data_IF_383554558371
#
_entry.id   IF_383554558371
#
_cell.length_a   1.000
_cell.length_b   1.000
_cell.length_c   1.000
_cell.angle_alpha   90.00
_cell.angle_beta   90.00
_cell.angle_gamma   90.00
#
_symmetry.space_group_name_H-M   'P 1'
#
loop_
_entity.id
_entity.type
_entity.pdbx_description
1 polymer ?
#
# COMPACT_ATOMS: atom_id res chain seq x y z
N UNK A 1 -27.53 0.28 9.35
CA UNK A 1 -25.59 -0.31 8.93
C UNK A 1 -25.35 -1.26 8.62
N UNK A 2 -25.59 -2.65 9.71
CA UNK A 2 -26.26 -4.18 9.68
C UNK A 2 -26.53 -4.97 8.62
N UNK A 3 -27.41 -4.52 8.58
CA UNK A 3 -28.47 -5.33 7.02
C UNK A 3 -27.79 -4.85 5.74
N UNK A 4 -27.33 -3.70 5.51
CA UNK A 4 -26.89 -3.43 4.45
C UNK A 4 -24.93 -3.97 4.37
N UNK A 5 -24.58 -3.92 5.30
CA UNK A 5 -23.41 -5.14 5.17
C UNK A 5 -23.34 -6.78 4.50
N UNK A 6 -24.28 -7.14 5.38
CA UNK A 6 -24.93 -8.44 5.29
C UNK A 6 -25.58 -8.81 3.68
N UNK A 7 -25.76 -7.77 2.92
CA UNK A 7 -26.44 -7.87 2.03
C UNK A 7 -25.11 -7.71 1.19
N UNK A 8 -24.36 -6.93 1.27
CA UNK A 8 -22.63 -6.69 0.25
C UNK A 8 -22.21 -8.03 0.45
N UNK A 9 -21.44 -8.64 1.70
CA UNK A 9 -20.71 -9.67 1.31
C UNK A 9 -21.53 -10.95 0.88
N UNK A 10 -22.90 -11.18 0.78
CA UNK A 10 -23.65 -12.16 -0.26
C UNK A 10 -23.78 -11.97 -1.26
N UNK A 11 -23.37 -10.59 -2.07
CA UNK A 11 -23.21 -9.92 -2.98
C UNK A 11 -21.98 -10.85 -3.86
N UNK A 12 -21.42 -10.35 -3.03
CA UNK A 12 -19.79 -10.40 -2.90
C UNK A 12 -19.48 -11.86 -3.51
N UNK A 13 -20.33 -12.87 -2.93
CA UNK A 13 -19.58 -13.96 -2.64
C UNK A 13 -20.72 -14.85 -3.97
N UNK A 14 -21.36 -14.02 -4.41
CA UNK A 14 -22.39 -14.58 -5.16
C UNK A 14 -21.04 -14.44 -6.58
N UNK A 15 -21.24 -12.65 -6.43
CA UNK A 15 -20.19 -12.76 -7.95
C UNK A 15 -18.78 -13.68 -7.82
N UNK A 16 -18.47 -13.59 -6.41
CA UNK A 16 -16.88 -14.82 -6.83
C UNK A 16 -17.30 -16.39 -7.59
N UNK A 17 -18.48 -16.34 -7.18
CA UNK A 17 -18.56 -17.96 -7.79
C UNK A 17 -19.06 -17.65 -9.35
N UNK A 18 -19.47 -16.70 -9.66
CA UNK A 18 -19.82 -16.37 -11.23
C UNK A 18 -18.35 -16.50 -11.56
N UNK A 19 -17.41 -15.40 -11.27
CA UNK A 19 -16.27 -15.42 -11.88
C UNK A 19 -15.37 -16.61 -11.95
N UNK A 20 -15.39 -17.55 -10.58
CA UNK A 20 -14.76 -18.43 -10.50
C UNK A 20 -15.62 -19.78 -11.55
N UNK A 21 -16.52 -19.58 -12.13
CA UNK A 21 -17.09 -20.72 -12.82
C UNK A 21 -16.63 -19.79 -14.09
N UNK A 22 -16.50 -18.86 -14.93
CA UNK A 22 -16.15 -17.94 -16.02
C UNK A 22 -14.35 -18.84 -15.94
N UNK A 23 -13.94 -18.83 -14.85
CA UNK A 23 -11.94 -18.46 -15.14
C UNK A 23 -12.11 -20.11 -15.43
N UNK A 24 -12.89 -21.13 -15.53
CA UNK A 24 -12.37 -22.24 -15.77
C UNK A 24 -12.05 -22.60 -17.28
N UNK A 25 -12.63 -21.52 -18.26
CA UNK A 25 -12.43 -21.51 -19.74
C UNK A 25 -11.87 -20.23 -20.20
N UNK A 26 -10.90 -19.76 -19.11
CA UNK A 26 -10.33 -18.50 -19.03
C UNK A 26 -8.86 -18.50 -19.90
N UNK A 27 -8.96 -17.70 -21.01
CA UNK A 27 -7.75 -17.94 -21.55
C UNK A 27 -7.52 -16.86 -21.39
N UNK A 28 -5.91 -16.73 -21.53
CA UNK A 28 -4.79 -15.50 -21.55
C UNK A 28 -4.84 -14.71 -22.57
N UNK A 29 -4.74 -13.03 -21.95
CA UNK A 29 -4.94 -12.17 -22.80
C UNK A 29 -3.86 -12.14 -24.63
N UNK A 30 -4.55 -12.13 -25.78
CA UNK A 30 -3.69 -11.92 -26.74
C UNK A 30 -3.53 -10.62 -27.61
N UNK A 31 -2.43 -10.86 -27.07
CA UNK A 31 -2.04 -9.33 -28.07
C UNK A 31 -1.16 -9.15 -29.33
N UNK A 32 -1.06 -8.35 -29.51
CA UNK A 32 -0.04 -7.65 -30.92
C UNK A 32 0.45 -6.72 -30.90
N UNK A 33 1.93 -6.12 -30.60
CA UNK A 33 2.51 -5.05 -30.55
C UNK A 33 1.85 -4.18 -31.74
N UNK A 34 1.53 -2.82 -31.72
CA UNK A 34 1.08 -2.29 -32.67
C UNK A 34 1.63 -0.94 -32.39
N UNK A 35 2.84 -0.20 -32.56
CA UNK A 35 3.26 1.13 -31.70
C UNK A 35 2.28 2.33 -32.54
N UNK A 36 2.12 2.46 -31.08
CA UNK A 36 1.27 3.94 -31.23
C UNK A 36 1.68 5.38 -30.73
N UNK A 37 1.91 6.46 -31.53
CA UNK A 37 2.66 7.99 -30.85
C UNK A 37 1.24 8.10 -29.96
N UNK A 38 0.95 8.13 -29.06
CA UNK A 38 0.01 8.76 -28.54
C UNK A 38 0.76 9.76 -27.04
N UNK A 39 0.38 11.04 -27.03
CA UNK A 39 0.69 11.80 -25.94
C UNK A 39 -0.29 11.48 -24.75
N UNK A 40 -1.56 11.45 -24.93
CA UNK A 40 -2.10 11.13 -24.11
C UNK A 40 -2.93 9.88 -23.80
N UNK A 41 -2.99 9.37 -22.75
CA UNK A 41 -3.83 8.39 -22.57
C UNK A 41 -4.87 7.85 -21.81
N UNK A 42 -5.92 7.27 -22.28
CA UNK A 42 -7.29 6.84 -21.42
C UNK A 42 -6.81 6.07 -20.89
N UNK A 43 -7.02 5.97 -19.32
CA UNK A 43 -6.13 4.79 -18.50
C UNK A 43 -7.73 4.76 -17.67
N UNK A 44 -8.81 3.10 -17.77
CA UNK A 44 -9.23 2.76 -16.84
C UNK A 44 -8.87 1.98 -15.23
N UNK A 45 -8.87 2.52 -14.13
CA UNK A 45 -8.91 1.59 -12.88
C UNK A 45 -10.10 1.00 -12.50
N UNK A 46 -9.81 -0.24 -12.06
CA UNK A 46 -11.08 -1.35 -11.83
C UNK A 46 -10.72 -1.55 -10.34
N UNK A 47 -11.83 -0.83 -9.29
CA UNK A 47 -11.38 -1.22 -8.06
C UNK A 47 -12.39 -1.95 -7.24
N UNK A 48 -11.81 -2.97 -6.61
CA UNK A 48 -12.39 -3.46 -5.89
C UNK A 48 -13.10 -2.87 -4.79
N UNK A 49 -12.18 -1.56 -3.86
CA UNK A 49 -12.30 -1.14 -2.48
C UNK A 49 -12.02 0.33 -2.72
N UNK A 50 -12.99 1.20 -2.43
CA UNK A 50 -12.79 2.91 -2.13
C UNK A 50 -12.92 3.50 -1.08
N UNK A 51 -12.84 2.19 0.35
CA UNK A 51 -13.12 2.74 1.41
C UNK A 51 -11.01 3.26 1.86
N UNK A 52 -11.07 4.24 3.06
CA UNK A 52 -9.70 4.49 3.63
C UNK A 52 -8.84 3.25 3.29
N UNK A 53 -7.75 3.14 2.98
CA UNK A 53 -7.05 1.99 3.22
C UNK A 53 -5.44 2.54 2.52
N UNK A 54 -4.84 2.03 2.84
CA UNK A 54 -3.09 2.14 1.98
C UNK A 54 -3.22 2.06 0.54
N UNK A 55 -4.16 1.01 0.01
CA UNK A 55 -4.10 0.75 -1.02
C UNK A 55 -4.92 1.12 -2.10
N UNK A 56 -6.39 1.85 -1.66
CA UNK A 56 -7.29 2.95 -2.06
C UNK A 56 -5.84 4.41 -2.25
N UNK A 57 -5.51 4.49 -1.20
CA UNK A 57 -4.97 5.45 -1.25
C UNK A 57 -3.87 5.75 -2.49
N UNK A 58 -3.21 4.98 -2.85
CA UNK A 58 -2.32 4.69 -3.74
C UNK A 58 -2.94 5.08 -5.27
N UNK A 59 -4.04 4.17 -5.20
CA UNK A 59 -4.65 4.11 -6.85
C UNK A 59 -5.24 5.84 -6.95
N UNK A 60 -6.14 6.34 -5.93
CA UNK A 60 -6.44 7.53 -5.96
C UNK A 60 -5.10 8.49 -6.24
N UNK A 61 -3.89 8.39 -5.83
CA UNK A 61 -2.45 9.06 -5.60
C UNK A 61 -2.82 9.19 -7.21
N UNK A 62 -2.73 8.34 -7.75
CA UNK A 62 -2.30 7.39 -9.05
C UNK A 62 -2.97 8.25 -10.52
N UNK A 63 -4.26 8.26 -9.84
CA UNK A 63 -5.46 8.44 -10.61
C UNK A 63 -5.41 10.43 -10.74
N UNK A 64 -5.03 10.79 -9.26
CA UNK A 64 -4.62 12.36 -9.76
C UNK A 64 -3.57 12.95 -10.15
N UNK A 65 -2.24 12.08 -9.97
CA UNK A 65 -0.86 12.79 -10.51
C UNK A 65 -1.06 12.12 -12.22
N UNK A 66 -1.53 11.52 -12.50
CA UNK A 66 -1.72 11.30 -14.42
C UNK A 66 -2.63 12.41 -14.57
N UNK A 67 -3.76 12.51 -14.05
CA UNK A 67 -4.65 13.75 -14.31
C UNK A 67 -3.88 15.17 -14.92
N UNK A 68 -3.14 15.06 -13.85
CA UNK A 68 -2.36 16.28 -13.87
C UNK A 68 -1.43 16.68 -14.96
N UNK A 69 -0.96 15.24 -15.17
CA UNK A 69 -0.34 15.62 -16.50
C UNK A 69 -0.43 14.93 -17.81
N UNK A 70 -1.80 14.99 -17.61
CA UNK A 70 -3.11 15.66 -18.58
C UNK A 70 -3.13 14.15 -19.40
N UNK A 71 -3.43 12.98 -18.99
CA UNK A 71 -3.81 11.48 -19.03
C UNK A 71 -5.70 11.48 -18.90
N UNK A 72 -6.39 10.96 -19.25
CA UNK A 72 -7.92 10.52 -18.76
C UNK A 72 -7.93 9.82 -18.11
N UNK A 73 -8.79 9.89 -16.99
CA UNK A 73 -8.74 9.00 -16.06
C UNK A 73 -10.15 8.46 -15.21
N UNK A 74 -10.22 7.15 -15.53
CA UNK A 74 -11.92 6.47 -15.44
C UNK A 74 -11.09 5.65 -13.82
N UNK A 75 -12.25 5.87 -12.81
CA UNK A 75 -12.18 4.95 -11.87
C UNK A 75 -13.74 4.13 -11.95
N UNK A 76 -13.74 2.50 -11.57
CA UNK A 76 -14.81 1.97 -11.92
C UNK A 76 -14.98 1.45 -10.40
N UNK A 77 -16.20 1.11 -9.72
CA UNK A 77 -15.88 0.78 -8.47
C UNK A 77 -17.93 0.22 -8.40
N UNK A 78 -17.93 -1.06 -7.74
CA UNK A 78 -18.96 -0.75 -7.15
C UNK A 78 -19.43 -0.43 -5.56
N UNK A 79 -18.55 0.35 -5.18
CA UNK A 79 -18.66 1.01 -3.90
C UNK A 79 -18.81 2.65 -4.38
N UNK A 80 -19.21 3.44 -3.88
CA UNK A 80 -19.24 5.36 -3.90
C UNK A 80 -18.12 5.53 -4.18
N UNK A 81 -17.83 6.70 -4.88
CA UNK A 81 -17.42 7.63 -5.01
C UNK A 81 -16.47 7.89 -3.51
N UNK A 82 -14.80 7.84 -3.57
CA UNK A 82 -14.31 8.62 -2.01
C UNK A 82 -14.81 9.62 -1.77
N UNK A 83 -15.40 10.04 -0.65
CA UNK A 83 -15.11 11.60 -0.53
C UNK A 83 -14.26 12.11 0.83
N UNK A 84 -13.06 10.92 1.43
CA UNK A 84 -12.17 10.95 2.33
C UNK A 84 -10.92 11.49 1.81
N UNK A 85 -10.69 11.40 0.16
CA UNK A 85 -9.79 12.12 -0.27
C UNK A 85 -9.48 12.66 -1.35
N UNK A 86 -9.33 13.86 -1.64
CA UNK A 86 -9.62 15.22 -2.78
C UNK A 86 -9.33 14.70 -4.12
N UNK A 87 -10.17 13.47 -4.86
CA UNK A 87 -9.92 13.25 -6.25
C UNK A 87 -10.20 14.90 -7.12
N UNK A 88 -9.54 14.96 -8.25
CA UNK A 88 -9.33 15.54 -9.57
C UNK A 88 -10.43 15.47 -10.03
N UNK A 89 -10.92 16.88 -10.53
CA UNK A 89 -12.77 17.25 -10.78
C UNK A 89 -12.82 16.47 -11.98
N UNK A 90 -11.66 16.03 -12.66
CA UNK A 90 -11.33 15.94 -14.50
C UNK A 90 -11.45 14.72 -14.42
N UNK A 91 -11.65 13.60 -13.41
CA UNK A 91 -11.69 12.25 -13.09
C UNK A 91 -12.94 11.25 -13.00
N UNK A 92 -13.22 10.76 -14.10
CA UNK A 92 -14.24 9.95 -14.38
C UNK A 92 -14.63 9.42 -13.28
N UNK A 93 -15.89 9.46 -12.48
CA UNK A 93 -16.14 8.12 -11.64
C UNK A 93 -17.39 7.27 -12.07
N UNK A 94 -17.15 6.04 -12.54
CA UNK A 94 -18.61 5.37 -12.86
C UNK A 94 -18.53 3.96 -11.59
N UNK A 95 -19.68 4.36 -10.57
CA UNK A 95 -20.35 3.25 -9.67
C UNK A 95 -21.14 2.50 -9.87
N UNK A 96 -20.70 1.26 -10.22
CA UNK A 96 -21.62 0.20 -11.07
C UNK A 96 -22.52 -0.65 -10.15
N UNK A 97 -23.60 -0.55 -10.40
CA UNK A 97 -24.68 -1.01 -8.99
C UNK A 97 -24.16 -2.67 -9.32
N UNK A 98 -24.81 -3.39 -7.83
CA UNK A 98 -24.02 -4.65 -7.84
C UNK A 98 -24.89 -5.77 -8.61
N UNK A 99 -26.03 -5.55 -9.04
CA UNK A 99 -26.91 -6.60 -10.14
C UNK A 99 -26.05 -6.38 -11.09
N UNK A 100 -24.88 -5.95 -11.49
CA UNK A 100 -23.99 -5.39 -13.01
C UNK A 100 -23.14 -5.97 -12.76
N UNK A 101 -22.57 -6.66 -13.84
CA UNK A 101 -20.95 -6.84 -13.91
C UNK A 101 -19.97 -5.61 -14.06
N UNK A 102 -19.18 -5.74 -12.69
CA UNK A 102 -18.40 -4.19 -12.95
C UNK A 102 -17.83 -4.29 -13.96
N UNK A 103 -16.84 -5.20 -14.61
CA UNK A 103 -15.75 -4.82 -15.69
C UNK A 103 -16.81 -4.87 -17.08
N UNK A 104 -18.46 -4.96 -17.53
CA UNK A 104 -18.94 -4.44 -18.64
C UNK A 104 -19.27 -3.32 -18.29
N UNK A 105 -18.73 -2.45 -17.63
CA UNK A 105 -19.37 -0.82 -17.49
C UNK A 105 -17.76 -0.18 -18.31
N UNK A 106 -16.44 -0.84 -18.64
CA UNK A 106 -14.97 -0.48 -19.25
C UNK A 106 -15.60 0.68 -19.84
N UNK A 107 -15.55 1.63 -19.92
CA UNK A 107 -15.45 2.49 -21.05
C UNK A 107 -14.13 1.87 -22.38
N UNK A 108 -14.21 2.54 -23.55
CA UNK A 108 -12.92 2.04 -24.97
C UNK A 108 -12.12 3.33 -24.29
N UNK A 109 -10.46 2.47 -24.04
CA UNK A 109 -9.56 3.19 -23.33
C UNK A 109 -8.54 2.49 -23.85
N UNK A 110 -7.38 3.01 -23.55
CA UNK A 110 -6.06 2.86 -24.31
C UNK A 110 -5.37 1.12 -23.22
N UNK A 111 -5.89 1.80 -21.98
CA UNK A 111 -5.12 0.73 -21.00
C UNK A 111 -5.96 0.61 -20.10
N UNK A 112 -6.46 -0.82 -19.11
CA UNK A 112 -7.03 -1.35 -18.09
C UNK A 112 -6.27 -1.85 -16.74
N UNK A 113 -6.23 -1.23 -15.74
CA UNK A 113 -5.66 -1.36 -14.55
C UNK A 113 -6.58 -2.00 -13.20
N UNK A 114 -6.62 -3.51 -13.48
CA UNK A 114 -6.86 -4.22 -12.10
C UNK A 114 -6.28 -4.07 -10.96
N UNK A 115 -6.88 -3.61 -10.12
CA UNK A 115 -6.29 -3.27 -9.11
C UNK A 115 -6.36 -4.24 -7.60
N UNK A 116 -7.17 -5.77 -8.19
CA UNK A 116 -6.96 -6.74 -7.19
C UNK A 116 -7.31 -7.55 -8.22
N UNK A 117 -6.56 -9.01 -7.30
CA UNK A 117 -6.36 -10.62 -8.26
C UNK A 117 -8.27 -10.76 -8.83
N UNK A 118 -9.09 -10.60 -7.87
CA UNK A 118 -10.63 -11.06 -8.22
C UNK A 118 -10.70 -10.48 -9.65
N UNK A 119 -10.76 -9.34 -9.92
CA UNK A 119 -11.25 -9.10 -11.39
C UNK A 119 -10.29 -8.86 -12.83
N UNK A 120 -9.37 -9.63 -12.20
CA UNK A 120 -8.24 -9.45 -13.46
C UNK A 120 -8.75 -10.14 -14.61
N UNK A 121 -9.48 -11.95 -14.75
CA UNK A 121 -9.75 -12.19 -15.95
C UNK A 121 -11.00 -11.46 -16.59
N UNK A 122 -12.04 -10.78 -15.44
CA UNK A 122 -13.19 -9.92 -15.53
C UNK A 122 -12.83 -8.94 -16.74
N UNK A 123 -11.80 -8.35 -16.35
CA UNK A 123 -11.50 -6.97 -17.26
C UNK A 123 -10.72 -7.62 -18.94
N UNK A 124 -9.79 -8.87 -18.65
CA UNK A 124 -9.05 -9.41 -20.05
C UNK A 124 -10.57 -9.57 -20.92
N UNK A 125 -11.93 -10.50 -20.13
CA UNK A 125 -12.59 -11.24 -21.02
C UNK A 125 -13.61 -9.87 -21.81
N UNK A 126 -13.29 -8.50 -21.43
CA UNK A 126 -14.12 -7.37 -21.73
C UNK A 126 -13.34 -6.82 -23.72
N UNK A 127 -11.94 -7.20 -24.02
CA UNK A 127 -11.36 -7.43 -25.18
C UNK A 127 -11.13 -5.84 -25.30
N UNK A 128 -11.40 -4.84 -24.92
CA UNK A 128 -11.28 -3.59 -24.75
C UNK A 128 -9.74 -2.54 -25.16
N UNK A 129 -8.97 -3.28 -23.95
CA UNK A 129 -7.42 -2.81 -24.38
C UNK A 129 -6.53 -3.64 -23.30
N UNK A 130 -4.91 -3.62 -23.82
CA UNK A 130 -4.14 -4.41 -23.01
C UNK A 130 -4.93 -4.32 -21.07
N UNK A 131 -4.58 -5.56 -20.32
CA UNK A 131 -4.39 -5.35 -18.82
C UNK A 131 -3.50 -5.64 -18.26
N UNK A 132 -3.47 -4.73 -17.21
CA UNK A 132 -2.32 -4.61 -15.93
C UNK A 132 -3.05 -5.14 -15.21
N UNK A 133 -2.28 -6.06 -14.49
CA UNK A 133 -2.42 -5.72 -13.12
C UNK A 133 -1.66 -5.48 -12.19
N UNK A 134 -1.76 -4.27 -11.34
CA UNK A 134 -1.08 -3.65 -10.53
C UNK A 134 -1.00 -3.99 -9.03
N UNK A 135 -0.35 -5.14 -8.28
CA UNK A 135 -0.21 -5.70 -7.06
C UNK A 135 0.43 -4.75 -6.00
N UNK A 136 -0.38 -4.72 -5.24
CA UNK A 136 0.06 -4.16 -3.53
C UNK A 136 0.04 -4.82 -2.64
N UNK A 137 -0.11 -5.92 -2.54
CA UNK A 137 0.00 -7.28 -1.51
C UNK A 137 -0.77 -6.86 -0.67
N UNK A 138 -1.25 -8.38 -0.29
CA UNK A 138 -2.48 -8.92 -0.06
C UNK A 138 -1.90 -10.28 0.83
N UNK A 139 -2.73 -11.13 1.66
CA UNK A 139 -2.38 -12.47 2.14
C UNK A 139 -1.84 -13.46 1.92
N UNK A 140 -2.28 -13.26 0.51
CA UNK A 140 -2.01 -14.17 -0.24
C UNK A 140 -0.10 -14.53 -1.10
N UNK A 141 0.41 -12.95 -0.62
CA UNK A 141 1.77 -12.92 -0.58
C UNK A 141 2.33 -13.70 0.35
N UNK A 142 2.01 -13.25 1.73
CA UNK A 142 2.79 -12.96 2.76
C UNK A 142 2.28 -13.77 3.85
N UNK A 143 0.62 -14.75 3.85
CA UNK A 143 0.54 -15.03 4.86
C UNK A 143 -0.11 -16.58 4.40
N UNK A 144 0.58 -16.97 4.12
CA UNK A 144 0.45 -18.47 3.24
C UNK A 144 -0.60 -19.72 4.16
N UNK A 145 -0.51 -19.56 5.49
CA UNK A 145 -1.57 -20.29 6.29
C UNK A 145 -2.99 -19.78 6.01
N UNK A 146 -3.35 -18.44 5.59
CA UNK A 146 -4.55 -18.19 5.54
C UNK A 146 -4.83 -18.83 4.21
N UNK A 147 -3.97 -18.92 2.78
CA UNK A 147 -4.69 -19.27 1.73
C UNK A 147 -4.67 -20.79 1.49
N UNK A 148 -5.96 -20.99 0.87
CA UNK A 148 -6.55 -22.36 1.27
C UNK A 148 -6.39 -22.60 -0.20
N UNK A 149 -6.26 -24.16 -0.84
CA UNK A 149 -6.06 -24.30 -2.03
C UNK A 149 -6.84 -23.97 -2.94
N UNK A 150 -8.41 -23.66 -3.02
CA UNK A 150 -9.40 -23.00 -3.59
C UNK A 150 -8.52 -21.67 -4.55
N UNK A 151 -8.67 -20.81 -3.02
CA UNK A 151 -8.17 -19.38 -3.19
C UNK A 151 -6.86 -19.38 -4.24
N UNK A 152 -5.96 -20.09 -3.47
CA UNK A 152 -4.45 -19.92 -5.13
C UNK A 152 -4.92 -20.88 -5.86
N UNK A 153 -4.94 -21.74 -6.84
CA UNK A 153 -6.27 -21.67 -7.67
C UNK A 153 -6.39 -20.94 -8.34
N UNK A 154 -7.29 -20.15 -7.91
CA UNK A 154 -7.90 -19.06 -8.75
C UNK A 154 -6.99 -18.20 -8.89
N UNK A 155 -6.62 -17.78 -7.80
CA UNK A 155 -5.40 -16.38 -7.56
C UNK A 155 -4.55 -17.12 -8.71
N UNK A 156 -3.77 -18.17 -8.96
CA UNK A 156 -2.89 -18.82 -9.75
C UNK A 156 -3.25 -18.24 -11.52
N UNK A 157 -4.68 -19.19 -11.58
CA UNK A 157 -6.00 -18.89 -13.16
C UNK A 157 -5.59 -17.50 -13.12
N UNK A 158 -6.37 -16.27 -12.29
CA UNK A 158 -6.00 -15.32 -12.69
C UNK A 158 -4.78 -14.61 -13.52
N UNK A 159 -3.98 -14.80 -12.79
CA UNK A 159 -2.16 -14.39 -12.75
C UNK A 159 -1.52 -14.88 -14.38
N UNK A 160 -2.73 -15.74 -14.74
CA UNK A 160 -1.88 -16.66 -15.91
C UNK A 160 -2.29 -16.21 -17.57
N UNK A 161 -3.59 -15.23 -16.56
CA UNK A 161 -4.52 -14.29 -18.25
C UNK A 161 -3.64 -13.44 -18.74
N UNK A 162 -2.60 -12.55 -17.83
CA UNK A 162 -2.56 -11.14 -18.06
C UNK A 162 -1.39 -11.17 -18.67
N UNK A 163 -0.28 -10.53 -19.08
CA UNK A 163 0.70 -10.13 -19.45
C UNK A 163 1.88 -9.65 -18.70
N UNK A 164 1.22 -8.13 -18.22
CA UNK A 164 1.75 -7.42 -18.05
C UNK A 164 1.14 -7.31 -16.11
N UNK A 165 2.20 -7.75 -15.10
CA UNK A 165 1.61 -7.26 -14.03
C UNK A 165 3.28 -5.95 -13.14
N UNK A 166 2.76 -5.38 -12.58
CA UNK A 166 3.74 -4.56 -11.76
C UNK A 166 2.98 -4.26 -10.38
N UNK A 167 4.42 -4.34 -9.69
CA UNK A 167 3.97 -4.59 -7.99
C UNK A 167 5.26 -3.42 -7.03
N UNK A 168 4.80 -2.86 -6.11
CA UNK A 168 5.47 -1.93 -5.39
C UNK A 168 6.87 -2.35 -4.76
N UNK A 169 7.71 -3.78 -4.56
CA UNK A 169 8.93 -3.76 -3.87
C UNK A 169 9.73 -4.73 -4.49
N UNK A 170 10.87 -5.13 -4.21
CA UNK A 170 11.32 -5.98 -4.96
C UNK A 170 10.75 -7.30 -3.84
N UNK A 171 10.51 -7.32 -2.62
CA UNK A 171 9.97 -8.67 -2.07
C UNK A 171 8.96 -9.54 -2.31
N UNK A 172 7.71 -8.12 -2.99
CA UNK A 172 6.41 -8.47 -3.54
C UNK A 172 6.72 -9.17 -4.63
N UNK A 173 7.49 -9.04 -5.64
CA UNK A 173 7.72 -9.39 -7.07
C UNK A 173 8.24 -11.14 -6.87
N UNK A 174 9.28 -10.97 -5.68
CA UNK A 174 10.01 -12.46 -5.34
C UNK A 174 8.73 -13.13 -5.25
N UNK A 175 7.79 -12.82 -4.36
CA UNK A 175 6.91 -13.97 -3.76
C UNK A 175 5.93 -14.10 -4.84
N UNK A 176 5.44 -12.85 -5.67
CA UNK A 176 4.33 -13.48 -6.80
C UNK A 176 5.52 -14.44 -7.80
N UNK A 177 7.11 -14.32 -8.12
CA UNK A 177 7.37 -15.51 -8.77
C UNK A 177 7.53 -16.61 -7.73
N UNK A 178 7.90 -16.76 -6.91
CA UNK A 178 8.19 -17.92 -5.52
C UNK A 178 7.00 -18.49 -5.46
N UNK A 179 5.53 -17.98 -5.69
CA UNK A 179 4.47 -18.87 -5.71
C UNK A 179 3.94 -19.07 -6.53
N UNK A 180 3.47 -17.78 -7.63
CA UNK A 180 2.59 -18.54 -8.45
C UNK A 180 3.02 -18.50 -10.06
N UNK A 181 4.49 -18.22 -9.92
CA UNK A 181 5.75 -18.39 -11.24
C UNK A 181 5.78 -17.61 -12.26
N UNK A 182 4.88 -16.11 -11.97
CA UNK A 182 4.98 -14.78 -12.75
C UNK A 182 5.69 -13.92 -12.32
N UNK A 183 6.17 -13.33 -13.45
CA UNK A 183 7.10 -11.78 -13.51
C UNK A 183 5.98 -10.41 -13.22
N UNK A 184 6.77 -10.18 -12.55
CA UNK A 184 6.39 -8.41 -12.30
C UNK A 184 7.41 -7.46 -12.26
N UNK A 185 6.82 -6.53 -12.82
CA UNK A 185 7.82 -5.22 -13.09
C UNK A 185 7.82 -4.53 -11.26
N UNK A 186 9.19 -4.05 -11.18
CA UNK A 186 8.57 -2.96 -9.77
C UNK A 186 8.41 -1.65 -10.16
N UNK A 187 7.92 -0.97 -9.42
CA UNK A 187 7.60 0.25 -9.78
C UNK A 187 7.22 0.41 -8.07
N UNK A 188 7.92 1.42 -7.41
CA UNK A 188 8.01 1.96 -5.99
C UNK A 188 6.98 2.66 -5.58
N UNK A 189 6.12 2.35 -4.70
CA UNK A 189 5.52 3.76 -3.85
C UNK A 189 6.14 4.58 -3.07
N UNK A 190 5.45 6.12 -3.33
CA UNK A 190 6.50 7.32 -3.06
C UNK A 190 5.25 7.98 -1.86
N UNK A 191 6.10 8.68 -1.28
CA UNK A 191 5.27 9.48 -0.17
C UNK A 191 5.52 11.06 -1.10
N UNK A 192 4.55 11.62 -0.27
CA UNK A 192 3.95 12.90 -0.90
C UNK A 192 4.23 14.12 0.05
N UNK A 193 5.01 14.94 -0.57
CA UNK A 193 5.98 15.81 -0.09
C UNK A 193 5.57 17.11 0.52
N UNK A 194 4.20 17.12 0.01
CA UNK A 194 3.75 18.20 0.68
C UNK A 194 2.98 17.90 2.14
N UNK A 195 3.14 16.78 2.66
CA UNK A 195 2.41 16.71 3.87
C UNK A 195 3.40 15.66 4.85
N UNK A 196 4.42 15.09 4.35
CA UNK A 196 5.73 14.67 5.03
C UNK A 196 6.57 15.11 4.59
N UNK A 197 7.56 15.91 5.09
CA UNK A 197 8.59 16.31 4.92
C UNK A 197 9.56 16.45 6.39
N UNK A 198 11.08 17.09 5.86
CA UNK A 198 12.07 17.34 7.08
C UNK A 198 11.70 18.78 7.57
N UNK A 199 11.15 18.98 8.89
CA UNK A 199 11.62 20.33 9.18
C UNK A 199 12.14 19.94 10.57
N UNK A 200 13.48 20.93 10.66
CA UNK A 200 14.73 20.57 12.14
C UNK A 200 13.43 21.19 13.18
N UNK A 201 12.98 20.51 14.33
CA UNK A 201 12.01 20.84 15.41
C UNK A 201 12.99 20.64 16.36
N UNK A 202 12.31 21.51 17.74
CA UNK A 202 12.92 22.04 18.94
C UNK A 202 12.43 19.90 19.98
N UNK A 203 13.96 19.76 20.29
CA UNK A 203 13.63 18.74 21.02
C UNK A 203 12.75 18.86 22.10
N UNK A 204 11.77 17.60 22.16
CA UNK A 204 10.59 17.78 22.77
C UNK A 204 11.24 17.60 24.34
N UNK A 205 11.00 17.80 25.51
CA UNK A 205 11.04 17.49 26.96
C UNK A 205 11.50 16.25 27.51
N UNK A 206 10.71 15.33 26.73
CA UNK A 206 10.37 14.31 27.31
C UNK A 206 10.57 13.38 25.89
N UNK A 207 11.90 12.48 25.30
CA UNK A 207 11.08 12.10 24.03
C UNK A 207 10.00 11.37 24.13
N UNK A 208 9.33 11.57 22.36
CA UNK A 208 8.57 11.16 21.86
C UNK A 208 8.51 9.70 21.01
N UNK A 209 7.78 8.70 21.01
CA UNK A 209 7.32 7.61 20.13
C UNK A 209 6.04 7.59 19.35
N UNK A 210 6.18 7.34 18.17
CA UNK A 210 5.17 6.82 17.88
C UNK A 210 4.63 5.84 17.09
N UNK A 211 3.37 5.19 16.76
CA UNK A 211 3.35 4.12 16.27
C UNK A 211 2.40 4.44 15.18
N UNK A 212 2.15 3.20 14.13
CA UNK A 212 1.15 3.60 13.13
C UNK A 212 0.31 1.80 12.85
N UNK A 213 -0.50 1.78 13.76
CA UNK A 213 -1.40 0.36 12.76
C UNK A 213 -2.42 0.19 14.44
N UNK A 214 -3.39 -0.57 13.62
CA UNK A 214 -4.46 -1.43 14.20
C UNK A 214 -4.11 -2.48 15.42
N UNK A 215 -4.50 -2.10 16.08
CA UNK A 215 -4.55 -3.62 17.25
C UNK A 215 -5.27 -4.78 16.72
N UNK A 216 -6.31 -4.68 15.67
CA UNK A 216 -6.71 -5.95 15.18
C UNK A 216 -6.04 -6.79 14.00
N UNK A 217 -5.10 -5.77 13.68
CA UNK A 217 -3.96 -6.69 12.78
C UNK A 217 -3.38 -7.25 12.86
N UNK A 218 -2.88 -8.08 13.36
CA UNK A 218 -1.75 -9.11 14.16
C UNK A 218 -0.30 -8.85 13.26
N UNK A 219 -0.68 -9.11 12.28
CA UNK A 219 0.92 -8.49 11.04
C UNK A 219 1.94 -7.62 12.01
N UNK A 220 1.02 -6.37 12.35
CA UNK A 220 1.13 -5.26 12.69
C UNK A 220 2.18 -5.16 14.09
N UNK A 221 2.06 -6.24 15.25
CA UNK A 221 2.66 -6.42 16.20
C UNK A 221 2.21 -5.58 17.27
N UNK A 222 1.11 -4.75 16.89
CA UNK A 222 1.10 -3.52 17.68
C UNK A 222 1.31 -3.85 19.43
N UNK A 223 0.57 -4.88 19.47
CA UNK A 223 0.67 -5.56 21.21
C UNK A 223 2.24 -5.85 21.67
N UNK A 224 3.38 -6.49 20.84
CA UNK A 224 4.47 -6.59 21.12
C UNK A 224 5.60 -4.95 21.64
N UNK A 225 4.92 -4.52 20.31
CA UNK A 225 5.49 -2.41 20.82
C UNK A 225 4.99 -2.35 22.52
N UNK A 226 3.26 -2.08 22.27
CA UNK A 226 3.52 -1.56 23.33
C UNK A 226 3.55 -2.53 24.80
N UNK A 227 3.71 -3.48 24.98
CA UNK A 227 4.36 -4.63 26.02
C UNK A 227 5.95 -3.88 26.05
N UNK A 228 6.51 -3.86 25.00
CA UNK A 228 8.44 -2.94 24.93
C UNK A 228 8.17 -1.61 25.74
N UNK A 229 6.84 -0.67 25.39
CA UNK A 229 6.85 0.57 26.08
C UNK A 229 6.58 0.06 27.49
N UNK A 230 5.90 -0.71 27.97
CA UNK A 230 5.80 -0.90 28.84
C UNK A 230 7.06 -1.15 29.69
N UNK A 231 7.88 -1.77 29.23
CA UNK A 231 9.29 -2.77 30.08
C UNK A 231 9.88 -1.13 30.14
N UNK A 232 10.24 -0.08 28.73
CA UNK A 232 10.84 1.01 29.32
C UNK A 232 10.08 2.08 29.69
N UNK A 233 9.53 2.16 30.24
CA UNK A 233 8.71 3.02 31.16
C UNK A 233 9.02 2.31 33.01
N UNK A 234 9.00 1.18 32.73
CA UNK A 234 9.38 0.26 33.98
C UNK A 234 10.51 0.37 34.26
N UNK A 235 11.58 0.75 33.92
CA UNK A 235 13.28 0.79 33.70
C UNK A 235 13.40 2.37 34.11
N UNK A 236 12.04 3.02 34.23
CA UNK A 236 12.72 4.17 34.75
C UNK A 236 12.62 5.52 33.27
N UNK A 237 12.59 5.29 32.17
CA UNK A 237 12.86 6.00 31.05
C UNK A 237 10.86 6.70 31.08
N UNK A 238 11.46 8.40 31.01
CA UNK A 238 10.10 8.91 30.69
C UNK A 238 10.18 9.22 29.31
N UNK A 239 9.28 8.90 28.86
CA UNK A 239 8.45 8.98 27.47
C UNK A 239 7.39 9.54 26.90
N UNK A 240 6.97 9.94 25.76
CA UNK A 240 5.59 9.72 25.25
C UNK A 240 5.50 9.23 24.43
N UNK A 241 4.17 8.44 24.32
CA UNK A 241 3.72 7.85 23.13
C UNK A 241 2.73 8.62 22.52
N UNK A 242 2.62 8.27 21.14
CA UNK A 242 1.38 8.19 20.14
C UNK A 242 1.09 7.34 19.29
N UNK A 243 -0.18 7.27 19.65
CA UNK A 243 -0.49 5.43 18.46
C UNK A 243 -1.62 6.22 17.98
N UNK A 244 -1.01 6.12 16.31
CA UNK A 244 -2.05 6.37 15.14
C UNK A 244 -2.45 5.11 14.72
N UNK A 245 -4.43 4.55 14.83
CA UNK A 245 -4.83 3.30 14.75
C UNK A 245 -6.31 3.78 14.11
N UNK A 246 -6.70 3.14 13.14
CA UNK A 246 -8.17 3.85 12.18
C UNK A 246 -9.04 3.14 13.25
N UNK A 247 -9.15 2.21 14.41
CA UNK A 247 -10.21 1.77 15.27
C UNK A 247 -9.76 2.44 16.48
N UNK A 248 -10.82 2.48 17.19
CA UNK A 248 -10.74 2.38 18.91
C UNK A 248 -10.49 1.51 19.58
N UNK A 249 -9.03 1.64 20.16
CA UNK A 249 -8.13 0.18 20.86
C UNK A 249 -9.25 0.40 22.09
N UNK A 250 -9.35 -1.26 22.48
CA UNK A 250 -9.71 -2.02 23.75
C UNK A 250 -8.71 -1.53 24.82
N UNK A 251 -7.99 -1.12 24.60
CA UNK A 251 -7.48 -0.32 25.86
C UNK A 251 -6.82 0.69 25.66
N UNK A 252 -7.00 2.32 25.62
CA UNK A 252 -6.02 3.11 25.58
C UNK A 252 -5.01 3.31 26.00
N UNK A 253 -3.58 3.71 25.21
CA UNK A 253 -2.28 3.34 25.72
C UNK A 253 -1.46 4.70 25.22
N UNK A 254 -1.27 5.34 26.20
CA UNK A 254 -0.67 6.73 25.10
C UNK A 254 -1.33 7.99 25.06
N UNK A 255 -0.86 8.85 24.12
CA UNK A 255 -1.57 9.33 23.56
C UNK A 255 -2.49 8.99 22.02
N UNK A 256 -3.96 8.36 22.38
CA UNK A 256 -4.48 7.63 20.97
C UNK A 256 -5.34 8.62 19.81
N UNK A 257 -4.74 8.42 18.71
CA UNK A 257 -5.32 9.07 17.84
C UNK A 257 -5.87 8.49 16.68
N UNK A 258 -7.24 8.70 16.63
CA UNK A 258 -7.96 7.82 15.73
C UNK A 258 -8.18 8.33 14.48
N UNK A 259 -8.24 7.71 13.33
CA UNK A 259 -8.26 7.39 12.10
C UNK A 259 -8.14 9.57 11.82
N UNK A 260 -6.68 9.93 12.07
CA UNK A 260 -6.65 10.92 11.59
C UNK A 260 -6.11 11.46 9.86
N UNK A 261 -6.64 12.61 9.57
CA UNK A 261 -6.53 12.68 8.32
C UNK A 261 -4.30 12.60 8.66
N UNK A 262 -4.14 13.09 6.91
CA UNK A 262 -2.78 12.88 6.58
C UNK A 262 -1.69 13.97 6.92
N UNK A 263 -2.63 14.71 7.28
CA UNK A 263 -1.63 16.51 7.62
C UNK A 263 -1.74 16.17 9.00
N UNK A 264 -2.11 15.14 9.89
CA UNK A 264 -2.16 15.15 11.40
C UNK A 264 -1.08 14.36 11.55
N UNK A 265 -0.68 13.10 10.69
CA UNK A 265 -0.23 12.04 10.28
C UNK A 265 1.39 12.86 10.41
N UNK A 266 1.50 13.45 9.27
CA UNK A 266 3.01 14.39 9.24
C UNK A 266 3.27 15.42 10.14
N UNK A 267 2.75 16.26 10.72
CA UNK A 267 2.63 16.55 11.98
C UNK A 267 3.12 15.79 13.03
N UNK A 268 2.26 14.92 13.52
CA UNK A 268 2.67 14.10 14.36
C UNK A 268 4.35 13.23 14.20
N UNK A 269 4.68 13.02 12.83
CA UNK A 269 5.82 11.85 12.59
C UNK A 269 6.60 13.17 12.92
N UNK A 270 6.79 14.73 12.59
CA UNK A 270 7.65 15.70 12.33
C UNK A 270 7.91 15.89 13.43
N UNK A 271 7.22 15.86 15.02
CA UNK A 271 7.35 16.21 16.40
C UNK A 271 7.64 14.58 16.74
N UNK A 272 8.21 14.02 16.49
CA UNK A 272 7.91 12.75 16.79
C UNK A 272 9.86 12.25 16.82
N UNK A 273 10.49 11.71 17.89
CA UNK A 273 11.81 11.18 18.34
C UNK A 273 12.23 9.81 17.47
N UNK A 274 11.14 8.87 17.57
CA UNK A 274 11.63 7.79 17.38
C UNK A 274 10.28 7.20 16.50
N UNK A 275 10.11 6.35 15.45
CA UNK A 275 8.94 5.38 15.29
C UNK A 275 9.17 4.37 15.16
N UNK A 276 8.13 3.39 15.50
CA UNK A 276 8.62 1.83 15.52
C UNK A 276 7.52 1.54 15.12
N UNK A 277 7.98 0.51 13.83
CA UNK A 277 6.93 -0.57 13.36
C UNK A 277 7.73 -2.01 13.63
N UNK A 278 6.68 -2.75 14.14
CA UNK A 278 7.24 -4.16 14.18
C UNK A 278 6.12 -5.48 13.37
N UNK A 279 6.21 -4.70 12.00
CA UNK A 279 5.17 -5.54 11.12
C UNK A 279 5.94 -6.49 10.65
N UNK A 280 4.92 -8.42 10.75
CA UNK A 280 5.88 -9.28 10.15
C UNK A 280 6.11 -9.41 8.54
N UNK A 281 5.19 -8.66 8.06
CA UNK A 281 5.15 -8.47 6.55
C UNK A 281 4.63 -7.05 6.21
N UNK A 282 4.96 -6.58 5.33
CA UNK A 282 4.69 -5.39 4.36
C UNK A 282 5.20 -5.45 2.84
N UNK A 283 4.02 -4.70 1.58
CA UNK A 283 4.73 -5.09 0.61
C UNK A 283 5.44 -3.99 0.07
N UNK A 284 5.49 -2.70 0.90
CA UNK A 284 6.11 -1.84 0.90
C UNK A 284 6.72 -0.70 2.24
N UNK A 285 5.56 -0.96 2.98
CA UNK A 285 5.62 -0.37 4.31
C UNK A 285 6.03 1.29 4.57
N UNK A 286 4.76 2.28 3.71
CA UNK A 286 4.67 3.68 3.80
C UNK A 286 4.91 4.02 5.24
N UNK A 287 4.51 3.59 6.31
CA UNK A 287 4.61 4.37 7.17
C UNK A 287 6.05 4.52 7.70
N UNK A 288 6.90 3.68 7.38
CA UNK A 288 8.54 3.90 7.71
C UNK A 288 8.90 4.67 6.90
N UNK A 289 8.88 5.01 5.59
CA UNK A 289 9.01 5.73 4.52
C UNK A 289 8.25 7.06 4.90
N UNK A 290 7.23 7.07 5.59
CA UNK A 290 6.85 8.37 6.27
C UNK A 290 7.37 9.31 7.13
N UNK A 291 7.78 7.99 7.72
CA UNK A 291 8.67 8.89 9.23
C UNK A 291 9.75 8.79 8.71
N UNK A 292 10.59 8.57 8.08
CA UNK A 292 12.03 8.67 6.84
C UNK A 292 12.03 9.94 6.87
N UNK A 293 10.90 10.13 6.23
CA UNK A 293 10.70 11.70 5.15
C UNK A 293 10.82 12.88 6.50
N UNK A 294 9.84 12.41 7.57
CA UNK A 294 9.49 13.77 8.61
C UNK A 294 10.82 13.62 9.20
N UNK A 295 12.04 12.78 9.41
CA UNK A 295 13.16 13.03 9.91
C UNK A 295 13.02 12.08 11.11
N UNK A 296 12.40 11.49 11.36
CA UNK A 296 12.05 10.66 12.84
C UNK A 296 12.73 9.56 12.57
N UNK A 297 13.77 9.06 13.66
CA UNK A 297 14.27 7.53 14.09
C UNK A 297 13.66 6.79 13.68
N UNK A 298 14.21 5.69 13.02
CA UNK A 298 12.81 4.53 12.61
C UNK A 298 14.13 3.25 13.21
N UNK A 299 12.72 2.34 14.17
CA UNK A 299 13.17 1.19 14.43
C UNK A 299 11.95 0.49 13.84
N UNK A 300 12.62 -0.74 12.78
CA UNK A 300 11.57 -1.73 12.33
C UNK A 300 12.26 -3.06 11.93
N UNK A 301 11.36 -4.03 11.91
CA UNK A 301 11.64 -5.39 11.63
C UNK A 301 12.23 -5.43 10.47
N UNK A 302 12.65 -6.17 9.96
CA UNK A 302 12.76 -6.90 8.10
C UNK A 302 11.36 -7.37 7.61
N UNK A 303 10.55 -6.46 7.44
CA UNK A 303 9.07 -6.95 7.05
C UNK A 303 9.03 -7.57 5.81
N UNK A 304 10.22 -7.50 4.91
CA UNK A 304 10.56 -7.27 3.58
C UNK A 304 10.25 -6.53 2.40
N UNK A 305 8.58 -5.66 2.62
CA UNK A 305 8.84 -4.80 1.25
C UNK A 305 9.58 -3.20 1.78
N UNK A 306 10.39 -3.00 3.15
CA UNK A 306 11.11 -1.82 3.42
C UNK A 306 12.41 -2.39 3.52
N UNK A 307 12.77 -3.73 2.91
CA UNK A 307 14.60 -3.56 2.39
C UNK A 307 14.79 -3.20 1.22
N UNK A 308 13.73 -2.34 0.64
CA UNK A 308 14.11 -1.85 -0.70
C UNK A 308 14.91 -0.12 -0.48
N UNK A 309 14.70 -0.14 0.72
CA UNK A 309 14.88 1.40 1.29
C UNK A 309 15.32 1.08 2.71
N UNK A 310 15.40 0.32 3.22
CA UNK A 310 16.31 0.13 4.31
C UNK A 310 17.06 -0.36 5.19
N UNK A 311 18.53 0.55 5.61
CA UNK A 311 19.74 -0.18 6.18
C UNK A 311 20.00 0.00 7.59
N UNK A 312 20.09 -1.68 7.72
CA UNK A 312 20.62 -1.28 9.55
C UNK A 312 21.55 -0.51 10.06
N UNK A 313 21.64 0.42 11.05
CA UNK A 313 22.58 0.99 11.68
C UNK A 313 23.13 2.24 10.77
N UNK A 314 22.24 2.08 9.69
CA UNK A 314 22.54 3.24 8.40
C UNK A 314 20.97 4.57 8.46
N UNK A 315 20.25 4.15 8.25
CA UNK A 315 18.92 5.01 8.51
C UNK A 315 17.64 4.58 9.14
N UNK A 316 17.72 3.38 9.66
CA UNK A 316 16.86 2.68 10.41
C UNK A 316 17.85 1.50 11.54
N UNK A 317 17.34 1.40 12.60
CA UNK A 317 17.67 0.12 13.52
C UNK A 317 16.49 -1.22 13.06
N UNK A 318 17.23 -2.30 12.57
CA UNK A 318 16.12 -3.45 12.62
C UNK A 318 16.37 -3.95 13.57
N UNK A 319 14.96 -4.93 14.16
CA UNK A 319 14.64 -5.63 15.48
C UNK A 319 14.52 -7.13 15.00
N UNK A 320 14.63 -7.98 15.50
CA UNK A 320 14.21 -9.66 14.91
C UNK A 320 12.50 -9.55 15.35
N UNK A 321 11.91 -10.22 14.48
CA UNK A 321 10.25 -10.37 14.09
C UNK A 321 9.92 -10.84 15.58
N UNK A 322 8.85 -10.72 16.60
CA UNK A 322 8.11 -11.06 17.87
C UNK A 322 9.26 -11.08 18.72
N UNK A 323 10.48 -10.17 18.99
CA UNK A 323 11.38 -10.40 19.89
C UNK A 323 11.42 -9.19 20.75
N UNK A 324 10.47 -9.46 21.78
CA UNK A 324 10.21 -8.08 22.51
C UNK A 324 11.62 -7.38 22.86
N UNK A 325 12.66 -8.20 23.64
CA UNK A 325 13.72 -7.85 24.17
C UNK A 325 14.51 -6.90 23.39
N UNK A 326 14.85 -7.63 22.25
CA UNK A 326 15.65 -6.83 21.31
C UNK A 326 14.99 -5.45 20.82
N UNK A 327 13.94 -5.15 20.37
CA UNK A 327 13.12 -4.04 20.98
C UNK A 327 13.27 -3.00 21.45
N UNK A 328 12.99 -3.53 22.69
CA UNK A 328 13.62 -2.68 24.00
C UNK A 328 15.29 -2.34 23.73
N UNK A 329 16.34 -3.57 23.49
CA UNK A 329 17.24 -2.81 23.47
C UNK A 329 17.78 -1.96 22.45
N UNK A 330 16.79 -1.86 21.37
CA UNK A 330 17.04 -1.05 20.33
C UNK A 330 16.42 0.82 20.66
N UNK A 331 15.54 0.17 21.37
CA UNK A 331 14.32 1.39 22.05
C UNK A 331 15.57 2.26 23.09
N UNK A 332 15.76 2.09 23.75
CA UNK A 332 16.93 1.95 25.05
C UNK A 332 18.57 2.47 23.91
N UNK A 333 18.60 1.93 23.53
CA UNK A 333 19.73 2.61 22.64
C UNK A 333 19.49 3.97 21.81
N UNK A 334 18.42 4.24 21.03
CA UNK A 334 18.27 5.47 20.67
C UNK A 334 17.50 6.49 21.67
N UNK A 335 17.13 5.81 22.80
CA UNK A 335 17.14 7.07 24.32
C UNK A 335 18.10 7.58 24.86
N UNK A 336 19.02 6.89 24.70
CA UNK A 336 20.45 7.16 25.52
C UNK A 336 21.28 8.23 24.18
N UNK A 337 21.53 7.31 23.18
CA UNK A 337 22.33 8.20 22.25
C UNK A 337 21.70 9.37 21.35
N UNK A 338 21.52 10.26 21.60
CA UNK A 338 20.69 11.53 20.58
C UNK A 338 21.46 11.58 19.10
N UNK A 339 23.18 11.22 19.30
CA UNK A 339 23.42 11.55 18.22
C UNK A 339 23.44 10.17 17.34
N UNK A 340 23.32 9.17 17.38
CA UNK A 340 23.15 8.11 16.92
C UNK A 340 21.37 7.72 16.29
N UNK A 341 20.62 8.92 17.10
CA UNK A 341 19.52 8.77 17.24
C UNK A 341 19.37 10.10 15.62
N UNK A 342 19.82 11.24 15.95
CA UNK A 342 19.88 12.24 14.58
C UNK A 342 20.67 11.49 13.81
N UNK A 343 21.52 11.01 13.63
CA UNK A 343 22.54 10.05 12.52
C UNK A 343 21.38 9.57 11.59
N UNK A 344 20.79 8.23 12.19
CA UNK A 344 19.39 7.98 11.57
C UNK A 344 18.35 8.60 10.86
N UNK A 345 17.83 8.88 11.79
CA UNK A 345 16.76 10.48 11.26
C UNK A 345 16.98 10.76 10.30
N UNK A 346 17.92 11.95 10.48
CA UNK A 346 19.10 12.21 8.60
C UNK A 346 18.88 11.35 7.75
N UNK A 347 19.95 10.12 7.67
CA UNK A 347 19.92 9.05 6.67
C UNK A 347 18.58 9.12 6.07
N UNK A 348 17.35 9.07 7.01
CA UNK A 348 16.01 8.22 6.89
C UNK A 348 15.87 9.21 5.95
N UNK A 349 15.96 10.51 5.93
CA UNK A 349 15.65 11.70 5.55
C UNK A 349 16.32 11.82 3.86
N UNK A 350 17.60 11.40 4.28
CA UNK A 350 18.11 11.09 2.50
C UNK A 350 17.83 10.61 1.40
N UNK A 351 17.53 8.86 1.92
CA UNK A 351 17.03 7.33 1.48
C UNK A 351 15.64 8.11 0.91
N UNK A 352 15.11 8.62 1.81
CA UNK A 352 13.38 8.97 1.38
C UNK A 352 13.20 9.67 0.14
N UNK A 353 14.41 10.85 -0.03
CA UNK A 353 14.14 11.42 -1.54
C UNK A 353 14.27 10.60 -2.77
N UNK A 354 14.94 9.40 -2.63
CA UNK A 354 14.71 8.69 -3.72
C UNK A 354 13.14 8.33 -4.10
N UNK A 355 12.55 8.23 -3.04
CA UNK A 355 10.60 7.87 -3.45
C UNK A 355 9.86 8.73 -3.02
N UNK A 356 10.35 9.79 -4.63
CA UNK A 356 9.02 11.20 -5.04
C UNK A 356 8.08 10.66 -5.80
N UNK A 357 7.23 11.01 -5.84
CA UNK A 357 5.94 11.06 -6.41
C UNK A 357 6.10 11.65 -8.06
N UNK A 358 7.26 12.14 -8.45
CA UNK A 358 7.83 12.35 -9.73
C UNK A 358 8.62 11.66 -10.71
N UNK A 359 9.30 11.11 -9.85
CA UNK A 359 10.07 9.52 -10.33
C UNK A 359 9.12 8.59 -10.37
N UNK A 360 8.12 8.22 -9.19
CA UNK A 360 7.01 6.98 -9.39
C UNK A 360 6.24 7.26 -10.76
N UNK A 361 5.40 8.29 -10.69
CA UNK A 361 4.60 8.52 -11.98
C UNK A 361 5.16 8.64 -13.10
N UNK A 362 6.21 8.92 -13.06
CA UNK A 362 6.77 9.02 -14.33
C UNK A 362 7.46 7.59 -14.89
N UNK A 363 7.48 6.61 -14.01
CA UNK A 363 8.10 4.78 -13.94
C UNK A 363 6.71 4.38 -14.70
N UNK A 364 5.37 4.89 -14.38
CA UNK A 364 4.62 4.54 -14.62
C UNK A 364 3.58 4.95 -15.69
N UNK A 365 3.80 6.03 -15.82
CA UNK A 365 3.61 6.54 -17.26
C UNK A 365 4.36 5.60 -18.50
N UNK A 366 5.60 5.48 -18.57
CA UNK A 366 6.71 5.26 -19.26
C UNK A 366 6.41 3.15 -19.40
N UNK A 367 5.56 2.82 -18.44
CA UNK A 367 4.96 1.74 -18.15
C UNK A 367 4.08 1.45 -18.90
N UNK A 368 3.28 2.32 -18.95
CA UNK A 368 1.58 2.17 -19.25
C UNK A 368 1.85 2.64 -21.07
N UNK A 369 2.79 3.70 -21.20
CA UNK A 369 2.76 3.92 -22.39
C UNK A 369 3.64 2.95 -23.22
N UNK A 370 4.48 1.88 -22.77
CA UNK A 370 4.80 0.84 -23.64
C UNK A 370 3.74 -0.34 -24.01
N UNK A 371 2.37 -0.42 -22.80
CA UNK A 371 1.61 -1.36 -22.89
C UNK A 371 0.50 -0.73 -23.67
N UNK A 372 -0.06 0.35 -23.80
CA UNK A 372 -0.72 1.37 -24.60
C UNK A 372 -0.14 0.98 -26.26
N UNK A 373 0.84 0.54 -26.17
CA UNK A 373 1.25 0.07 -27.93
C UNK A 373 1.00 -1.37 -28.40
N UNK A 374 0.30 -2.28 -27.34
CA UNK A 374 -0.80 -3.55 -28.08
C UNK A 374 -1.80 -3.35 -27.95
N UNK A 375 -2.03 -4.19 -28.93
CA UNK A 375 -3.85 -4.10 -29.38
C UNK A 375 -4.26 -5.87 -28.74
N UNK A 376 -5.32 -5.33 -28.42
CA UNK A 376 -6.15 -7.01 -27.96
C UNK A 376 -6.47 -7.56 -29.17
N UNK A 377 -6.75 -8.93 -29.68
CA UNK A 377 -6.75 -9.79 -30.59
C UNK A 377 -8.28 -10.55 -30.08
#
# INVERSE_FOLDING_TARGET
>A
MIVIFSNIEELRKTEFKEREKKLKYAIPQKIIYNPKSKKTLNITYVMTWTEVCGGSKIILQHANKLTHLGHNITLISHYPKPTWFPLDKRIHFIQVPWDKVLCKSIPQCDIIIATYWREIYECVEQKIAPVVYFEQGDFHLFDLDKLDKRTYNYISKQLKTVKFIYTVSTFAKEKLNEIYNVEASVIPNAVDSDIFFYMPHKKNLKPTITIIGSENSDFKRISNILQAIKIIKNKGYEIELNWITPDTPSIPFGNTIINPDQHIIGDVLRSSDIFICASIYEAFCLPVLEAMTCGTAVITTNNGGNMDFVENNNNALLVEKDNINDLVEKMELLLVDSALRNKIAINGVETSKQFSWDKTINQIVQYYKKIANYDVL
#
